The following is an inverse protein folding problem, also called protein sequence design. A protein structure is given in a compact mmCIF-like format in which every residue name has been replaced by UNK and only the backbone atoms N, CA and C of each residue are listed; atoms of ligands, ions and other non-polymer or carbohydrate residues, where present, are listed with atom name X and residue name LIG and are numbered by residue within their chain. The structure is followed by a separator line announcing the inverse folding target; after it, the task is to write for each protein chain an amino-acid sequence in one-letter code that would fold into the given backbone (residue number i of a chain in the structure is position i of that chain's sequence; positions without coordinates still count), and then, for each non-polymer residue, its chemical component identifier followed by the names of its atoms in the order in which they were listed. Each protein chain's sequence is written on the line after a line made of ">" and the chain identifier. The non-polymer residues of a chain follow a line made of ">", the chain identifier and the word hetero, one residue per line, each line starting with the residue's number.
data_IF_019383137065
#
_entry.id   IF_019383137065
#
_cell.length_a   1.000
_cell.length_b   1.000
_cell.length_c   1.000
_cell.angle_alpha   90.00
_cell.angle_beta   90.00
_cell.angle_gamma   90.00
#
_symmetry.space_group_name_H-M   'P 1'
#
loop_
_entity.id
_entity.type
_entity.pdbx_description
1 polymer ?
#
# COMPACT_ATOMS: atom_id res chain seq x y z
N UNK A 1 -7.22 3.88 8.17
CA UNK A 1 -7.37 3.61 7.26
C UNK A 1 -6.24 4.07 6.24
N UNK A 2 -5.76 3.66 5.10
CA UNK A 2 -4.73 4.38 3.86
C UNK A 2 -4.66 5.31 3.18
N UNK A 3 -3.71 6.28 3.19
CA UNK A 3 -3.90 7.28 2.51
C UNK A 3 -4.10 6.97 0.99
N UNK A 4 -5.44 7.72 0.17
CA UNK A 4 -6.08 7.43 -1.32
C UNK A 4 -5.79 8.54 -2.51
N UNK A 5 -5.60 9.78 -1.66
CA UNK A 5 -5.77 11.19 -2.69
C UNK A 5 -3.90 11.57 -2.49
N UNK A 6 -3.81 12.38 -3.15
CA UNK A 6 -2.66 12.48 -3.36
C UNK A 6 -2.30 14.34 -2.60
N UNK A 7 -3.37 14.87 -2.69
CA UNK A 7 -3.81 16.14 -1.69
C UNK A 7 -3.59 15.65 0.10
N UNK A 8 -4.30 14.47 0.54
CA UNK A 8 -3.86 13.97 1.67
C UNK A 8 -2.40 13.44 2.27
N UNK A 9 -2.16 12.92 0.86
CA UNK A 9 -0.64 12.27 1.29
C UNK A 9 0.39 13.71 1.33
N UNK A 10 0.18 14.60 0.64
CA UNK A 10 0.75 16.15 0.50
C UNK A 10 0.65 16.90 1.97
N UNK A 11 -0.32 16.68 2.42
CA UNK A 11 -1.10 17.37 3.72
C UNK A 11 -0.48 16.59 4.92
N UNK A 12 -0.21 15.49 5.09
CA UNK A 12 0.37 14.08 5.52
C UNK A 12 1.75 14.38 5.70
N UNK A 13 2.30 14.77 4.90
CA UNK A 13 3.69 14.97 4.69
C UNK A 13 4.30 16.07 5.33
N UNK A 14 3.47 17.26 5.40
CA UNK A 14 3.72 18.14 5.78
C UNK A 14 3.43 17.95 7.64
N UNK A 15 2.52 17.16 8.31
CA UNK A 15 2.07 16.90 9.50
C UNK A 15 3.42 16.05 9.59
N UNK A 16 3.88 15.17 9.03
CA UNK A 16 4.85 14.39 9.91
C UNK A 16 5.91 15.31 10.51
N UNK A 17 5.74 16.68 10.16
CA UNK A 17 7.41 17.79 10.64
C UNK A 17 6.68 17.87 12.32
N UNK A 18 5.58 17.62 12.96
CA UNK A 18 5.28 17.51 13.76
C UNK A 18 5.41 16.37 14.63
N UNK A 19 6.31 16.39 15.74
CA UNK A 19 6.63 15.08 16.85
C UNK A 19 5.82 14.17 16.93
N UNK A 20 4.22 14.39 17.68
CA UNK A 20 3.59 13.85 18.05
C UNK A 20 2.74 12.76 16.87
N UNK A 21 2.79 13.61 15.72
CA UNK A 21 2.32 12.92 14.68
C UNK A 21 3.10 11.96 14.24
N UNK A 22 4.66 12.55 13.95
CA UNK A 22 5.57 11.25 13.62
C UNK A 22 6.12 10.02 14.60
N UNK A 23 5.75 10.55 15.81
CA UNK A 23 6.20 9.35 16.75
C UNK A 23 5.04 8.36 17.02
N UNK A 24 3.38 8.76 16.76
CA UNK A 24 2.24 8.01 16.47
C UNK A 24 2.60 7.12 15.35
N UNK A 25 3.11 7.46 14.36
CA UNK A 25 2.85 6.81 12.93
C UNK A 25 4.56 5.49 13.59
N UNK A 26 5.52 5.98 14.30
CA UNK A 26 6.21 5.16 14.49
C UNK A 26 5.77 4.33 15.66
N UNK A 27 5.28 4.19 16.53
CA UNK A 27 4.62 3.44 17.16
C UNK A 27 3.23 2.35 16.38
N UNK A 28 3.01 2.99 15.60
CA UNK A 28 1.76 2.09 14.98
C UNK A 28 2.35 1.20 14.12
N UNK A 29 3.15 1.68 13.49
CA UNK A 29 4.09 0.44 12.33
C UNK A 29 5.27 -0.37 13.38
N UNK A 30 5.32 -0.10 14.48
CA UNK A 30 6.37 -0.68 15.30
C UNK A 30 5.04 -2.16 15.88
N UNK A 31 4.09 -1.69 16.34
CA UNK A 31 2.96 -2.60 16.65
C UNK A 31 2.91 -3.58 15.43
N UNK A 32 2.85 -3.75 14.36
CA UNK A 32 2.48 -4.54 13.53
C UNK A 32 3.63 -6.08 14.11
N UNK A 33 4.68 -5.89 14.64
CA UNK A 33 5.48 -7.06 14.71
C UNK A 33 5.98 -8.37 13.50
N UNK A 34 6.74 -9.36 14.24
CA UNK A 34 6.93 -10.23 12.79
C UNK A 34 8.30 -10.25 12.76
N UNK A 35 8.98 -11.18 12.21
CA UNK A 35 10.08 -11.40 12.29
C UNK A 35 10.76 -11.28 10.82
N UNK A 36 10.04 -11.54 9.99
CA UNK A 36 10.69 -10.90 8.32
C UNK A 36 10.44 -9.76 8.24
N UNK A 37 11.48 -9.20 7.96
CA UNK A 37 11.77 -8.14 7.62
C UNK A 37 10.96 -7.64 6.18
N UNK A 38 11.06 -8.39 5.08
CA UNK A 38 9.91 -7.96 3.89
C UNK A 38 8.81 -7.97 4.15
N UNK A 39 7.90 -8.75 4.94
CA UNK A 39 6.37 -8.96 5.31
C UNK A 39 6.17 -7.56 5.90
N UNK A 40 7.53 -7.32 7.09
CA UNK A 40 6.83 -6.26 8.00
C UNK A 40 7.08 -4.38 7.26
N UNK A 41 8.17 -4.22 6.41
CA UNK A 41 8.06 -3.55 5.60
C UNK A 41 7.16 -3.33 4.73
N UNK A 42 6.39 -4.78 3.84
CA UNK A 42 5.17 -4.55 2.97
C UNK A 42 3.89 -4.02 3.60
N UNK A 43 3.84 -4.63 4.62
CA UNK A 43 3.04 -4.32 5.65
C UNK A 43 2.75 -2.88 6.37
N UNK A 44 3.58 -2.05 6.75
CA UNK A 44 3.97 -0.90 6.94
C UNK A 44 3.48 -0.23 5.69
N UNK A 45 3.85 -0.54 4.19
CA UNK A 45 3.83 0.20 3.60
C UNK A 45 1.84 0.04 2.81
N UNK A 46 1.32 -1.02 2.87
CA UNK A 46 -0.13 -1.59 3.09
C UNK A 46 -1.10 -0.73 4.07
N UNK A 47 -0.96 -0.77 4.98
CA UNK A 47 -1.45 -0.12 6.26
C UNK A 47 -1.46 1.94 5.53
N UNK A 48 -0.10 2.14 5.47
CA UNK A 48 0.07 3.67 5.52
C UNK A 48 -0.43 4.33 4.15
N UNK A 49 -0.16 3.48 2.75
CA UNK A 49 -0.26 4.37 1.47
C UNK A 49 -1.12 3.04 0.56
N UNK A 50 -2.56 3.54 -0.20
CA UNK A 50 -3.02 2.66 -0.60
C UNK A 50 -2.79 2.12 -2.53
N UNK A 51 -2.83 1.06 -2.75
CA UNK A 51 -2.32 0.87 -3.82
C UNK A 51 -2.67 1.83 -5.51
N UNK A 52 -3.73 2.50 -5.11
CA UNK A 52 -4.20 3.10 -5.91
C UNK A 52 -3.29 4.86 -5.45
N UNK A 53 -2.77 5.10 -5.13
CA UNK A 53 -2.21 6.29 -4.71
C UNK A 53 -0.80 5.95 -5.15
N UNK A 54 0.05 4.29 -3.93
CA UNK A 54 1.08 3.91 -4.60
C UNK A 54 1.36 3.90 -6.00
N UNK A 55 0.10 3.56 -7.02
CA UNK A 55 0.65 3.17 -8.58
C UNK A 55 0.85 4.17 -8.89
N UNK A 56 0.65 5.83 -8.34
CA UNK A 56 0.98 7.04 -8.72
C UNK A 56 2.69 7.61 -8.86
N UNK A 57 3.05 6.65 -7.70
CA UNK A 57 4.32 7.10 -7.69
C UNK A 57 5.37 6.36 -8.18
N UNK A 58 6.60 6.97 -8.08
CA UNK A 58 8.00 6.07 -8.23
C UNK A 58 8.96 6.29 -7.05
N UNK A 59 9.80 5.10 -7.03
CA UNK A 59 10.54 5.26 -5.65
C UNK A 59 11.50 6.60 -5.87
N UNK A 60 12.27 6.90 -6.95
CA UNK A 60 13.20 7.69 -7.19
C UNK A 60 12.47 9.28 -8.01
N UNK A 61 11.66 8.93 -8.35
CA UNK A 61 10.64 10.11 -9.24
C UNK A 61 10.93 10.09 -10.52
N UNK A 62 12.09 9.15 -10.99
CA UNK A 62 12.54 8.59 -12.24
C UNK A 62 11.02 8.15 -12.86
N UNK A 63 10.95 8.38 -13.89
CA UNK A 63 9.65 7.24 -15.22
C UNK A 63 10.67 6.72 -15.92
N UNK A 64 10.09 5.45 -16.05
CA UNK A 64 10.64 4.65 -17.42
C UNK A 64 10.22 5.31 -18.32
N UNK A 65 10.68 5.13 -19.81
CA UNK A 65 10.11 5.94 -21.09
C UNK A 65 8.92 4.96 -21.24
N UNK A 66 7.57 4.99 -21.43
CA UNK A 66 6.33 4.82 -21.81
C UNK A 66 5.41 4.14 -20.51
N UNK A 67 5.66 5.06 -18.79
CA UNK A 67 4.88 5.13 -17.72
C UNK A 67 4.27 5.76 -17.91
N UNK A 68 2.71 5.59 -17.51
CA UNK A 68 1.85 6.52 -16.92
C UNK A 68 1.58 7.43 -16.30
N UNK A 69 2.45 6.77 -14.86
CA UNK A 69 2.44 7.26 -13.95
C UNK A 69 2.97 8.98 -14.16
N UNK A 70 2.67 10.20 -13.16
CA UNK A 70 3.36 11.35 -12.87
C UNK A 70 4.62 11.64 -12.58
N UNK A 71 5.04 12.49 -13.48
CA UNK A 71 6.60 12.82 -13.58
C UNK A 71 6.40 13.60 -12.41
N UNK A 72 7.47 13.25 -11.38
CA UNK A 72 8.00 13.89 -10.15
C UNK A 72 7.51 13.48 -8.91
N UNK A 73 6.72 12.32 -9.16
CA UNK A 73 6.54 12.03 -7.43
C UNK A 73 7.02 11.10 -7.07
N UNK A 74 8.06 11.22 -6.28
CA UNK A 74 9.42 10.73 -5.87
C UNK A 74 8.93 9.84 -4.11
N UNK A 75 9.18 8.55 -3.68
CA UNK A 75 8.69 8.43 -2.32
C UNK A 75 9.82 8.76 -1.44
N UNK A 76 10.78 8.32 -2.16
CA UNK A 76 12.07 7.87 -1.42
C UNK A 76 12.34 9.10 -0.64
N UNK A 77 12.59 10.56 -1.24
CA UNK A 77 12.85 11.53 -0.10
C UNK A 77 11.60 12.22 0.50
N UNK A 78 10.60 11.32 0.39
CA UNK A 78 9.34 12.42 1.52
C UNK A 78 9.48 11.96 2.73
N UNK A 79 9.16 12.81 3.97
CA UNK A 79 9.03 12.18 5.17
C UNK A 79 8.37 11.07 5.67
N UNK A 80 7.28 10.29 4.89
CA UNK A 80 6.68 9.28 4.97
C UNK A 80 7.96 8.00 5.28
N UNK A 81 8.84 8.10 4.03
CA UNK A 81 9.20 7.33 3.43
C UNK A 81 10.28 7.35 4.99
N UNK A 82 11.03 7.98 5.38
CA UNK A 82 12.22 8.08 6.09
C UNK A 82 11.55 8.07 7.90
N UNK A 83 10.18 7.91 7.80
CA UNK A 83 9.01 7.60 9.44
C UNK A 83 9.42 6.00 8.70
N UNK A 84 8.80 5.39 8.20
CA UNK A 84 8.73 4.15 7.79
C UNK A 84 9.91 3.19 8.34
N UNK A 85 10.88 3.73 7.49
CA UNK A 85 12.48 3.09 7.61
C UNK A 85 12.82 3.15 9.37
N UNK A 86 12.56 4.39 9.61
CA UNK A 86 13.18 4.80 11.08
C UNK A 86 12.13 3.73 11.55
N UNK A 87 10.64 3.47 11.59
CA UNK A 87 9.82 2.76 12.32
C UNK A 87 10.78 1.24 12.54
N UNK A 88 10.89 0.95 11.22
CA UNK A 88 11.25 -0.57 11.05
C UNK A 88 12.15 -1.15 11.60
N UNK A 89 13.81 -0.12 10.81
CA UNK A 89 14.63 0.09 11.89
C UNK A 89 14.90 0.02 13.39
N UNK A 90 14.02 -0.52 13.77
CA UNK A 90 14.46 -0.58 15.23
C UNK A 90 14.55 -2.03 15.73
N UNK A 91 14.47 -2.51 17.36
CA UNK A 91 14.26 -3.92 17.75
C UNK A 91 15.29 -4.98 16.98
N UNK A 92 14.47 -5.80 16.66
CA UNK A 92 14.32 -7.11 15.99
C UNK A 92 15.34 -6.82 14.59
N UNK A 93 15.20 -5.41 14.05
CA UNK A 93 15.70 -4.77 13.02
C UNK A 93 16.87 -3.65 13.17
N UNK A 94 17.04 -3.55 13.87
CA UNK A 94 17.83 -2.65 14.53
C UNK A 94 19.62 -2.63 13.44
N UNK A 95 19.77 -3.94 13.21
CA UNK A 95 21.29 -3.93 12.66
C UNK A 95 20.40 -3.98 10.69
N UNK A 96 19.16 -4.25 9.95
CA UNK A 96 19.20 -3.79 9.01
C UNK A 96 19.85 -2.98 8.26
N UNK A 97 20.04 -3.05 6.98
CA UNK A 97 21.04 -1.80 6.35
C UNK A 97 19.41 -0.94 5.36
N UNK A 98 19.76 0.71 5.64
CA UNK A 98 18.61 1.25 5.18
C UNK A 98 18.62 0.86 3.93
N UNK A 99 19.82 0.19 3.18
CA UNK A 99 19.70 -0.16 1.96
C UNK A 99 18.64 -1.06 1.35
N UNK A 100 18.87 -1.95 2.20
CA UNK A 100 17.58 -3.51 2.20
C UNK A 100 16.23 -2.97 2.11
N UNK A 101 16.46 -1.85 3.48
CA UNK A 101 14.69 -1.43 3.45
C UNK A 101 13.97 -0.48 2.25
N UNK A 102 15.04 0.26 1.50
CA UNK A 102 14.82 0.75 0.44
C UNK A 102 14.63 0.12 -0.86
N UNK A 103 15.26 -1.07 -1.32
CA UNK A 103 15.34 -1.92 -2.39
C UNK A 103 13.46 -2.51 -1.92
N UNK A 104 13.33 -2.99 -0.65
CA UNK A 104 11.60 -4.37 -0.38
C UNK A 104 10.74 -2.59 -0.58
N UNK A 105 11.17 -1.58 0.11
CA UNK A 105 10.28 -0.24 -0.55
C UNK A 105 10.26 -0.38 -1.95
N UNK A 106 10.76 0.04 -2.80
CA UNK A 106 11.14 0.11 -3.92
C UNK A 106 10.63 -0.81 -4.78
N UNK A 107 10.88 -1.92 -4.71
CA UNK A 107 10.44 -3.12 -5.55
C UNK A 107 8.36 -3.14 -4.94
N UNK A 108 8.50 -2.91 -3.93
CA UNK A 108 6.83 -2.62 -3.09
C UNK A 108 5.95 -1.83 -4.24
N UNK A 109 6.17 -0.08 -3.94
CA UNK A 109 6.18 0.27 -4.42
C UNK A 109 5.74 0.46 -6.59
N UNK A 110 6.73 -0.36 -7.09
CA UNK A 110 7.11 -0.75 -8.41
C UNK A 110 5.87 -1.59 -8.78
N UNK A 111 5.71 -2.49 -8.11
CA UNK A 111 4.53 -3.25 -7.91
C UNK A 111 3.03 -2.98 -7.87
N UNK A 112 2.26 -1.58 -7.20
CA UNK A 112 1.69 -1.17 -6.33
C UNK A 112 0.45 -1.51 -7.88
N UNK A 113 0.93 -0.92 -9.28
CA UNK A 113 -0.41 -0.84 -10.35
C UNK A 113 -0.65 -2.58 -10.35
N UNK A 114 0.60 -3.65 -10.60
CA UNK A 114 0.02 -4.56 -10.52
C UNK A 114 -0.93 -5.39 -9.39
N UNK A 115 -0.82 -5.32 -8.58
CA UNK A 115 -1.43 -5.02 -7.13
C UNK A 115 -2.76 -4.48 -7.44
N UNK A 116 -2.95 -3.44 -7.72
CA UNK A 116 -4.28 -2.85 -8.54
C UNK A 116 -5.26 -2.95 -9.42
N UNK A 117 -4.60 -3.89 -10.32
CA UNK A 117 -5.68 -4.39 -11.45
C UNK A 117 -5.61 -5.92 -10.86
N UNK A 118 -4.67 -6.57 -9.94
CA UNK A 118 -4.84 -7.54 -9.08
C UNK A 118 -6.38 -8.04 -8.59
N UNK A 119 -6.42 -7.15 -7.57
CA UNK A 119 -7.78 -6.44 -6.58
C UNK A 119 -8.50 -6.56 -7.39
N UNK A 120 -8.91 -5.36 -8.36
CA UNK A 120 -9.80 -5.51 -9.29
C UNK A 120 -10.97 -6.18 -10.21
N UNK A 121 -9.36 -7.18 -10.56
CA UNK A 121 -9.79 -8.11 -11.58
C UNK A 121 -10.88 -9.60 -10.01
N UNK A 122 -10.12 -9.69 -9.06
CA UNK A 122 -10.57 -10.10 -7.94
C UNK A 122 -12.03 -9.56 -7.25
N UNK A 123 -12.28 -8.06 -7.50
CA UNK A 123 -13.54 -7.83 -6.62
C UNK A 123 -14.77 -8.14 -7.93
N UNK A 124 -14.46 -7.88 -9.07
CA UNK A 124 -15.08 -8.29 -10.78
C UNK A 124 -15.24 -10.10 -10.10
N UNK A 125 -14.38 -10.67 -10.06
CA UNK A 125 -15.10 -11.90 -10.07
C UNK A 125 -15.93 -12.63 -8.98
N UNK A 126 -15.82 -11.92 -7.45
CA UNK A 126 -17.01 -12.11 -6.48
C UNK A 126 -18.17 -11.74 -6.98
N UNK A 127 -18.35 -10.73 -7.12
CA UNK A 127 -18.95 -9.97 -7.84
C UNK A 127 -20.47 -10.97 -8.84
N UNK A 128 -19.40 -11.65 -9.84
CA UNK A 128 -19.94 -12.22 -10.67
C UNK A 128 -20.78 -13.63 -10.17
N UNK A 129 -19.73 -13.77 -9.28
CA UNK A 129 -20.41 -15.35 -8.42
C UNK A 129 -21.81 -15.54 -7.64
N UNK A 130 -21.85 -14.37 -7.14
CA UNK A 130 -23.14 -13.96 -6.13
C UNK A 130 -24.15 -13.75 -7.12
N UNK A 131 -23.78 -13.78 -8.33
CA UNK A 131 -25.22 -13.29 -9.61
C UNK A 131 -25.69 -14.53 -9.99
N UNK A 132 -25.22 -15.81 -10.03
CA UNK A 132 -24.85 -17.08 -10.90
C UNK A 132 -25.96 -18.10 -9.54
N UNK A 133 -26.17 -17.73 -8.44
CA UNK A 133 -26.52 -18.61 -7.53
C UNK A 133 -28.02 -17.81 -7.10
N UNK A 134 -28.80 -17.21 -8.05
CA UNK A 134 -30.24 -16.60 -7.48
C UNK A 134 -31.53 -17.10 -8.59
N UNK A 135 -30.93 -17.79 -9.70
CA UNK A 135 -31.44 -18.39 -11.04
C UNK A 135 -31.73 -20.00 -11.19
N UNK A 136 -32.30 -20.14 -10.35
CA UNK A 136 -32.96 -21.54 -9.80
C UNK A 136 -34.11 -21.99 -8.92
N UNK A 137 -34.89 -21.41 -8.77
CA UNK A 137 -36.35 -21.20 -8.17
C UNK A 137 -37.53 -21.51 -9.33
N UNK A 138 -37.33 -22.98 -9.94
CA UNK A 138 -37.67 -23.64 -11.41
C UNK A 138 -39.24 -23.65 -10.55
N UNK A 139 -40.18 -23.24 -11.27
CA UNK A 139 -42.01 -23.65 -10.94
C UNK A 139 -42.15 -24.90 -10.89
N UNK A 140 -43.02 -24.99 -9.57
CA UNK A 140 -43.98 -26.49 -9.82
C UNK A 140 -45.24 -25.98 -9.93
N UNK A 141 -45.99 -25.50 -11.24
CA UNK A 141 -47.23 -25.68 -11.37
C UNK A 141 -47.60 -27.35 -11.63
N UNK A 142 -48.59 -27.88 -11.11
CA UNK A 142 -49.14 -28.93 -11.04
C UNK A 142 -50.62 -28.72 -10.78
N UNK A 143 -51.31 -28.54 -11.77
CA UNK A 143 -52.68 -28.74 -11.56
C UNK A 143 -53.07 -30.52 -10.64
N UNK A 144 -54.04 -30.11 -9.79
CA UNK A 144 -54.94 -31.07 -9.86
C UNK A 144 -56.28 -30.66 -8.45
#
# INVERSE_FOLDING_TARGET
>A
MPLRKVEDFKRFEKQLDLPDIRNNLIAAIRAFGGDDIKSVTQRAWKETVADSLMSQFTWTGQLKKGSTKEMGLSLKNSSLAKTVIEAIKHDDFKDVTIKQLQEISKDFVRRAGDRLKAALKSQQKKGAGQQSLRGDGDGMSSDT
#
